data_IF_372217368363
#
_entry.id   IF_372217368363
#
_cell.length_a   1.000
_cell.length_b   1.000
_cell.length_c   1.000
_cell.angle_alpha   90.00
_cell.angle_beta   90.00
_cell.angle_gamma   90.00
#
_symmetry.space_group_name_H-M   'P 1'
#
loop_
_entity.id
_entity.type
_entity.pdbx_description
1 polymer ?
#
# COMPACT_ATOMS: atom_id res chain seq x y z
N UNK A 1 1.81 0.82 -43.93
CA UNK A 1 1.19 -0.38 -42.79
C UNK A 1 1.70 0.01 -41.38
N UNK A 2 1.34 0.92 -40.58
CA UNK A 2 1.31 1.28 -39.32
C UNK A 2 1.08 -0.20 -38.15
N UNK A 3 2.09 -0.47 -37.75
CA UNK A 3 2.06 -1.16 -36.60
C UNK A 3 1.64 -0.55 -35.43
N UNK A 4 0.49 -1.06 -34.87
CA UNK A 4 -0.20 -0.01 -33.85
C UNK A 4 0.85 -0.56 -32.61
N UNK A 5 0.83 0.11 -31.44
CA UNK A 5 1.49 0.33 -30.47
C UNK A 5 0.95 -1.28 -29.42
N UNK A 6 1.92 -2.05 -28.96
CA UNK A 6 1.76 -2.89 -27.97
C UNK A 6 0.57 -2.77 -26.83
N UNK A 7 -0.45 -2.80 -26.32
CA UNK A 7 -0.47 -1.86 -25.27
C UNK A 7 -0.47 -2.59 -23.73
N UNK A 8 0.44 -3.80 -24.22
CA UNK A 8 0.67 -4.85 -22.94
C UNK A 8 1.42 -4.49 -21.80
N UNK A 9 2.49 -3.08 -21.62
CA UNK A 9 3.79 -2.94 -20.87
C UNK A 9 2.79 -1.22 -20.15
N UNK A 10 1.49 -1.26 -20.06
CA UNK A 10 1.29 0.10 -18.72
C UNK A 10 0.56 -0.36 -18.08
N UNK A 11 1.09 -0.76 -16.59
CA UNK A 11 0.58 -0.79 -15.15
C UNK A 11 1.21 0.05 -14.49
N UNK A 12 1.22 1.40 -13.69
CA UNK A 12 1.37 1.57 -12.60
C UNK A 12 0.62 0.88 -11.41
N UNK A 13 0.61 1.49 -10.27
CA UNK A 13 -0.22 1.55 -9.09
C UNK A 13 -1.03 0.40 -8.25
N UNK A 14 -0.59 -0.20 -6.74
CA UNK A 14 -1.23 -0.47 -6.02
C UNK A 14 -0.98 0.20 -4.74
N UNK A 15 -2.53 1.05 -4.10
CA UNK A 15 -2.62 1.38 -3.15
C UNK A 15 -1.51 0.93 -1.53
N UNK A 16 -1.50 2.01 -1.08
CA UNK A 16 -1.82 2.33 0.37
C UNK A 16 -2.81 3.32 0.28
N UNK A 17 -4.03 3.30 0.05
CA UNK A 17 -5.28 3.99 0.69
C UNK A 17 -5.06 4.17 2.12
N UNK A 18 -4.17 5.35 2.24
CA UNK A 18 -4.48 5.85 3.55
C UNK A 18 -5.77 6.68 3.63
N UNK A 19 -7.24 5.97 2.88
CA UNK A 19 -8.53 6.57 3.15
C UNK A 19 -8.90 6.02 4.86
N UNK A 20 -8.03 7.19 5.82
CA UNK A 20 -8.95 7.42 7.31
C UNK A 20 -8.91 6.10 7.66
N UNK A 21 -7.65 5.32 7.95
CA UNK A 21 -7.60 4.11 8.53
C UNK A 21 -7.38 4.31 10.09
N UNK A 22 -8.04 5.44 10.73
CA UNK A 22 -7.97 5.82 11.87
C UNK A 22 -9.21 7.00 12.12
N UNK A 23 -10.39 6.66 13.03
CA UNK A 23 -11.32 7.59 12.84
C UNK A 23 -10.40 8.87 13.58
N UNK A 24 -10.70 10.02 13.39
CA UNK A 24 -10.73 11.19 13.22
C UNK A 24 -9.19 12.49 13.61
N UNK A 25 -9.04 13.04 13.65
CA UNK A 25 -7.70 13.64 13.71
C UNK A 25 -6.88 13.44 14.71
N UNK A 26 -7.12 13.24 15.92
CA UNK A 26 -5.90 12.69 16.60
C UNK A 26 -5.09 11.75 16.48
N UNK A 27 -5.88 10.75 15.44
CA UNK A 27 -4.92 9.31 15.19
C UNK A 27 -3.99 9.20 14.05
N UNK A 28 -4.24 10.32 12.73
CA UNK A 28 -3.56 10.84 11.47
C UNK A 28 -2.27 10.29 11.89
N UNK A 29 -0.98 10.68 12.93
CA UNK A 29 -0.02 11.17 12.88
C UNK A 29 0.46 9.70 13.32
N UNK A 30 0.12 8.60 14.12
CA UNK A 30 0.23 7.56 14.43
C UNK A 30 0.02 6.24 13.50
N UNK A 31 -0.88 6.79 12.65
CA UNK A 31 -1.22 5.74 11.10
C UNK A 31 0.06 6.43 10.33
N UNK A 32 0.48 7.42 10.48
CA UNK A 32 1.87 8.33 9.38
C UNK A 32 3.15 7.19 10.23
N UNK A 33 3.11 6.78 11.30
CA UNK A 33 4.06 6.08 11.87
C UNK A 33 4.27 5.04 12.00
N UNK A 34 2.91 4.04 11.40
CA UNK A 34 3.34 3.07 11.37
C UNK A 34 3.06 2.17 9.92
N UNK A 35 2.44 3.22 8.60
CA UNK A 35 1.92 3.10 7.76
C UNK A 35 3.22 3.73 6.48
N UNK A 36 3.55 5.07 7.44
CA UNK A 36 4.34 5.82 6.45
C UNK A 36 5.84 4.85 6.46
N UNK A 37 6.67 5.98 5.94
CA UNK A 37 8.02 5.74 6.11
C UNK A 37 8.74 5.51 6.92
N UNK A 38 10.32 5.18 7.18
CA UNK A 38 10.81 5.52 8.15
C UNK A 38 12.59 5.65 7.13
N UNK A 39 13.45 6.10 8.06
CA UNK A 39 14.95 6.05 7.32
C UNK A 39 15.29 4.98 7.83
N UNK A 40 14.89 3.89 7.90
CA UNK A 40 15.41 2.66 8.26
C UNK A 40 14.97 1.12 7.05
N UNK A 41 13.82 2.01 5.79
CA UNK A 41 13.19 1.36 5.30
C UNK A 41 14.04 1.42 3.53
N UNK A 42 14.03 0.21 4.07
CA UNK A 42 14.67 -0.19 2.10
C UNK A 42 13.99 -0.40 0.35
N UNK A 43 12.70 -0.60 0.72
CA UNK A 43 11.61 -0.43 -0.02
C UNK A 43 10.52 0.20 0.17
N UNK A 44 10.23 1.20 -0.91
CA UNK A 44 8.81 2.53 -0.58
C UNK A 44 7.82 1.80 -1.49
N UNK A 45 6.72 1.94 -1.12
CA UNK A 45 5.43 1.72 -2.19
C UNK A 45 5.08 3.20 -2.55
N UNK A 46 5.21 3.54 -3.92
CA UNK A 46 4.63 4.99 -3.92
C UNK A 46 3.21 4.59 -4.67
N UNK A 47 2.61 5.42 -3.94
CA UNK A 47 0.70 5.40 -4.44
C UNK A 47 0.21 6.87 -5.12
N UNK A 48 -0.01 7.04 -6.30
CA UNK A 48 -0.60 8.04 -7.21
C UNK A 48 -2.17 7.92 -7.45
N UNK A 49 -3.25 9.10 -6.90
CA UNK A 49 -4.14 8.95 -7.37
C UNK A 49 -4.71 10.13 -7.96
N UNK A 50 -4.65 10.06 -9.34
CA UNK A 50 -5.33 10.92 -10.95
C UNK A 50 -6.39 11.26 -10.68
N UNK A 51 -6.79 12.32 -10.24
CA UNK A 51 -8.65 13.24 -10.44
C UNK A 51 -8.46 13.77 -12.01
N UNK A 52 -9.14 13.45 -12.60
CA UNK A 52 -9.60 13.77 -14.43
C UNK A 52 -8.90 15.07 -14.81
N UNK A 53 -8.98 15.74 -13.67
CA UNK A 53 -8.15 17.34 -14.32
C UNK A 53 -6.82 17.77 -14.12
N UNK A 54 -5.93 16.58 -13.48
CA UNK A 54 -4.36 16.73 -12.80
C UNK A 54 -3.92 15.57 -13.77
N UNK A 55 -3.12 15.66 -15.03
CA UNK A 55 -2.20 14.46 -15.22
C UNK A 55 -0.93 14.74 -14.42
N UNK A 56 -0.59 13.28 -13.47
CA UNK A 56 0.52 13.42 -12.69
C UNK A 56 2.03 13.11 -13.64
N UNK A 57 3.30 13.45 -13.32
CA UNK A 57 4.22 12.95 -13.92
C UNK A 57 4.24 11.77 -13.28
N UNK A 58 4.58 11.07 -13.62
CA UNK A 58 5.47 9.56 -12.86
C UNK A 58 6.60 9.65 -13.08
N UNK A 59 7.53 10.35 -14.06
CA UNK A 59 8.54 10.43 -13.72
C UNK A 59 9.56 11.24 -13.15
N UNK A 60 9.21 12.37 -12.97
CA UNK A 60 9.52 13.85 -11.94
C UNK A 60 9.35 13.11 -10.58
N UNK A 61 8.53 11.75 -10.48
CA UNK A 61 8.03 11.18 -8.71
C UNK A 61 9.08 9.85 -9.12
N UNK A 62 9.70 9.40 -9.68
CA UNK A 62 10.12 8.16 -9.82
C UNK A 62 11.73 8.80 -9.25
N UNK A 63 11.99 10.24 -10.30
CA UNK A 63 13.32 10.86 -10.40
C UNK A 63 13.50 11.33 -8.69
N UNK A 64 12.59 11.34 -7.91
CA UNK A 64 12.83 11.82 -6.35
C UNK A 64 13.34 10.57 -5.47
N UNK A 65 13.07 9.67 -6.39
CA UNK A 65 13.63 8.05 -5.18
C UNK A 65 14.90 8.08 -5.91
N UNK A 66 15.89 7.26 -4.79
CA UNK A 66 17.39 7.19 -4.94
C UNK A 66 17.07 5.20 -4.90
N UNK A 67 17.17 4.96 -5.86
CA UNK A 67 16.46 3.55 -6.39
C UNK A 67 16.24 2.65 -7.23
N UNK A 68 16.05 0.79 -7.55
CA UNK A 68 15.60 0.34 -8.39
C UNK A 68 13.78 0.03 -8.09
N UNK A 69 12.99 0.49 -9.26
CA UNK A 69 11.65 0.42 -9.13
C UNK A 69 11.41 -1.15 -10.12
N UNK A 70 10.90 -2.11 -9.15
CA UNK A 70 10.52 -3.25 -9.13
C UNK A 70 8.80 -4.02 -9.51
N UNK A 71 8.48 -4.74 -9.90
CA UNK A 71 7.24 -5.58 -10.64
C UNK A 71 6.87 -5.32 -8.92
N UNK A 72 5.48 -5.04 -8.97
CA UNK A 72 4.30 -5.62 -7.67
C UNK A 72 4.31 -6.82 -7.57
N UNK A 73 4.70 -8.08 -8.57
CA UNK A 73 4.98 -9.07 -8.21
C UNK A 73 5.96 -9.49 -7.24
N UNK A 74 6.85 -8.55 -7.23
CA UNK A 74 7.78 -8.86 -6.25
C UNK A 74 7.29 -8.48 -4.06
N UNK A 75 6.34 -7.75 -4.49
CA UNK A 75 5.63 -6.96 -3.13
C UNK A 75 5.60 -8.20 -1.92
N UNK A 76 5.16 -9.54 -1.85
CA UNK A 76 5.36 -10.97 -1.16
C UNK A 76 6.70 -11.23 -0.77
N UNK A 77 7.60 -10.62 -1.39
CA UNK A 77 9.01 -10.76 -0.98
C UNK A 77 9.37 -9.83 -0.55
N UNK A 78 8.59 -8.62 -0.28
CA UNK A 78 9.16 -7.35 0.34
C UNK A 78 8.57 -7.25 1.93
N UNK A 79 7.15 -8.38 1.65
CA UNK A 79 6.41 -8.13 2.77
C UNK A 79 6.38 -8.90 3.82
N UNK A 80 6.86 -8.31 5.21
CA UNK A 80 6.40 -9.10 6.22
C UNK A 80 5.70 -9.32 7.22
N UNK A 81 5.32 -10.92 6.77
CA UNK A 81 3.86 -10.81 6.76
C UNK A 81 3.58 -11.31 8.63
N UNK A 82 4.97 -11.03 9.32
CA UNK A 82 4.88 -11.47 10.27
C UNK A 82 4.41 -9.94 11.21
N UNK A 83 5.26 -9.01 10.81
CA UNK A 83 4.94 -7.63 11.00
C UNK A 83 3.25 -6.95 11.37
N UNK A 84 2.92 -7.60 9.65
CA UNK A 84 1.73 -7.51 9.27
C UNK A 84 0.50 -8.14 10.00
N UNK A 85 0.62 -9.33 10.28
CA UNK A 85 -0.28 -10.33 11.66
C UNK A 85 -0.05 -8.68 12.89
N UNK A 86 0.75 -8.74 13.44
CA UNK A 86 1.11 -8.13 15.00
C UNK A 86 0.28 -6.52 14.32
N UNK A 87 0.44 -5.99 13.62
CA UNK A 87 -0.28 -4.79 13.38
C UNK A 87 -1.21 -4.83 13.71
N UNK A 88 -1.89 -5.65 12.83
CA UNK A 88 -3.71 -5.60 12.63
C UNK A 88 -3.90 -6.31 13.88
N UNK A 89 -3.19 -7.16 15.14
CA UNK A 89 -3.39 -8.01 15.78
C UNK A 89 -4.09 -9.02 15.77
N UNK A 90 -3.41 -9.62 14.19
CA UNK A 90 -4.32 -10.98 13.95
C UNK A 90 -3.60 -12.37 14.84
N UNK A 91 -5.19 -13.27 15.60
CA UNK A 91 -4.54 -13.94 16.48
C UNK A 91 -4.48 -15.43 15.43
N UNK A 92 -3.76 -16.49 16.45
CA UNK A 92 -3.35 -17.44 15.78
C UNK A 92 -4.65 -18.50 15.53
N UNK A 93 -5.56 -18.19 16.53
CA UNK A 93 -7.31 -18.96 16.43
C UNK A 93 -8.10 -18.22 14.91
N UNK A 94 -7.67 -16.59 14.87
CA UNK A 94 -8.11 -15.99 13.81
C UNK A 94 -8.08 -17.02 12.18
N UNK A 95 -6.95 -16.84 12.15
CA UNK A 95 -6.22 -17.83 10.85
C UNK A 95 -6.85 -19.10 10.38
N UNK A 96 -7.59 -20.01 11.43
CA UNK A 96 -7.60 -20.76 11.25
C UNK A 96 -9.62 -20.68 10.56
N UNK A 97 -10.15 -19.66 10.79
CA UNK A 97 -11.02 -19.42 10.34
C UNK A 97 -11.82 -18.42 9.29
N UNK A 98 -11.10 -17.79 8.79
CA UNK A 98 -10.68 -16.66 8.08
C UNK A 98 -9.34 -16.78 7.44
N UNK A 99 -9.01 -15.64 6.24
CA UNK A 99 -8.22 -15.76 5.55
C UNK A 99 -7.29 -14.34 6.03
N UNK A 100 -5.73 -14.24 5.58
CA UNK A 100 -5.25 -12.97 6.43
C UNK A 100 -6.26 -11.85 5.46
N UNK A 101 -5.91 -11.67 4.58
CA UNK A 101 -6.59 -10.77 3.86
C UNK A 101 -8.42 -10.26 4.14
N UNK A 102 -9.21 -11.25 4.52
CA UNK A 102 -10.08 -11.02 5.18
C UNK A 102 -9.98 -10.50 6.23
N UNK A 103 -9.10 -10.90 7.22
CA UNK A 103 -8.94 -10.49 8.61
C UNK A 103 -8.39 -8.55 8.60
N UNK A 104 -7.96 -8.44 7.68
CA UNK A 104 -7.07 -7.11 7.56
C UNK A 104 -8.58 -6.18 6.87
N UNK A 105 -8.93 -6.44 5.77
CA UNK A 105 -10.14 -6.19 5.11
C UNK A 105 -11.24 -6.03 6.25
N UNK A 106 -11.67 -6.68 7.43
CA UNK A 106 -12.81 -6.64 8.29
C UNK A 106 -11.77 -5.18 9.01
N UNK A 107 -10.70 -5.35 9.79
CA UNK A 107 -10.12 -4.51 10.88
C UNK A 107 -9.68 -2.97 9.76
N UNK A 108 -9.70 -2.68 8.71
CA UNK A 108 -9.87 -1.56 8.21
C UNK A 108 -11.40 -1.28 7.94
N UNK A 109 -12.44 -1.65 7.72
CA UNK A 109 -13.63 -1.59 7.62
C UNK A 109 -14.89 -1.07 9.14
N UNK A 110 -13.89 -1.95 10.06
CA UNK A 110 -14.52 -1.78 11.56
C UNK A 110 -13.97 -0.44 12.06
N UNK A 111 -14.31 0.52 12.26
CA UNK A 111 -14.00 1.88 12.90
C UNK A 111 -13.17 1.24 14.24
N UNK A 112 -12.65 0.01 14.20
CA UNK A 112 -12.59 -0.52 16.20
C UNK A 112 -12.95 0.59 17.47
N UNK A 113 -14.54 0.41 17.48
CA UNK A 113 -14.60 1.21 18.87
C UNK A 113 -14.28 0.15 20.22
N UNK A 114 -12.50 -0.04 20.45
CA UNK A 114 -12.46 -0.44 21.62
C UNK A 114 -11.39 0.76 22.06
#
# INVERSE_FOLDING_TARGET
MSSSPNPEKRGLISGVACFKLEGGPSKISDAFKKFGISDSDTAVLIVLVEDNGKTINVEDIASQVEGQQVSLDELPQLTDTAKVKKLYKITPQEEKISTLLDSIVCRMSTKDVL
#
